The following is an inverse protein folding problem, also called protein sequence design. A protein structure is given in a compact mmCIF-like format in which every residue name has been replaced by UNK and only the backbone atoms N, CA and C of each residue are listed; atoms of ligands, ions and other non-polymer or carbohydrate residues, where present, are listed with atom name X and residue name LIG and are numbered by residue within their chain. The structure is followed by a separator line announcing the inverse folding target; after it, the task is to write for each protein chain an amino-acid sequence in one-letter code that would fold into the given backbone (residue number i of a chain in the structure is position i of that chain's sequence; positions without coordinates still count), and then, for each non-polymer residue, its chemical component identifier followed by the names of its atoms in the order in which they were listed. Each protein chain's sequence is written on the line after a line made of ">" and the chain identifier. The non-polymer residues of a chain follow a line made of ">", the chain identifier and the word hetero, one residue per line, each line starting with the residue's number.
data_IF_670870686475
#
_entry.id   IF_670870686475
#
_cell.length_a   1.000
_cell.length_b   1.000
_cell.length_c   1.000
_cell.angle_alpha   90.00
_cell.angle_beta   90.00
_cell.angle_gamma   90.00
#
_symmetry.space_group_name_H-M   'P 1'
#
loop_
_entity.id
_entity.type
_entity.pdbx_description
1 polymer ?
#
# COMPACT_ATOMS: atom_id res chain seq x y z
N UNK A 1 19.42 16.72 17.97
CA UNK A 1 19.26 17.61 16.62
C UNK A 1 19.21 16.66 15.34
N UNK A 2 18.32 16.73 14.83
CA UNK A 2 18.11 15.96 13.40
C UNK A 2 19.39 16.32 12.10
N UNK A 3 19.54 15.06 11.89
CA UNK A 3 20.80 15.93 10.57
C UNK A 3 19.94 16.35 9.32
N UNK A 4 20.31 17.62 8.79
CA UNK A 4 19.88 18.00 7.76
C UNK A 4 20.10 16.79 6.53
N UNK A 5 19.08 16.48 5.68
CA UNK A 5 19.48 15.51 4.74
C UNK A 5 19.77 16.68 3.40
N UNK A 6 21.12 16.26 2.71
CA UNK A 6 21.88 17.93 2.21
C UNK A 6 21.18 16.95 0.22
N UNK A 7 21.71 15.44 0.23
CA UNK A 7 21.69 14.86 -1.07
C UNK A 7 20.64 14.81 -1.50
N UNK A 8 19.46 14.50 -0.71
CA UNK A 8 17.79 14.63 -0.80
C UNK A 8 17.36 15.42 -0.75
N UNK A 9 16.60 16.26 -1.56
CA UNK A 9 15.67 16.76 -1.32
C UNK A 9 14.49 15.96 -1.36
N UNK A 10 13.51 16.12 -0.05
CA UNK A 10 12.50 15.36 0.01
C UNK A 10 11.20 15.36 -0.41
N UNK A 11 11.25 15.72 -1.97
CA UNK A 11 9.77 16.61 -2.27
C UNK A 11 8.60 15.45 -2.09
N UNK A 12 7.67 15.95 -1.68
CA UNK A 12 6.29 15.34 -1.53
C UNK A 12 5.62 14.95 -2.67
N UNK A 13 6.47 15.56 -3.78
CA UNK A 13 5.80 15.34 -5.27
C UNK A 13 6.09 14.14 -5.98
N UNK A 14 6.89 13.39 -5.68
CA UNK A 14 6.76 11.94 -6.46
C UNK A 14 6.00 11.24 -5.83
N UNK A 15 5.69 10.63 -4.27
CA UNK A 15 4.18 9.94 -3.87
C UNK A 15 3.23 10.96 -4.27
N UNK A 16 2.92 12.40 -3.86
CA UNK A 16 1.92 12.91 -4.72
C UNK A 16 1.20 12.74 -5.70
N UNK A 17 2.19 12.95 -6.58
CA UNK A 17 2.11 12.40 -8.10
C UNK A 17 1.55 11.00 -8.66
N UNK A 18 2.27 10.03 -7.63
CA UNK A 18 1.62 8.54 -7.98
C UNK A 18 0.49 8.31 -7.22
N UNK A 19 0.12 9.08 -6.13
CA UNK A 19 -1.49 9.26 -5.68
C UNK A 19 -2.17 9.29 -6.26
N UNK A 20 -2.32 10.77 -7.10
CA UNK A 20 -2.93 11.77 -8.11
C UNK A 20 -3.07 10.83 -8.90
N UNK A 21 -1.91 10.40 -10.23
CA UNK A 21 -1.88 9.39 -11.25
C UNK A 21 -2.81 7.99 -10.69
N UNK A 22 -3.16 7.63 -9.29
CA UNK A 22 -3.69 6.35 -8.89
C UNK A 22 -5.26 7.15 -9.19
N UNK A 23 -5.49 8.04 -8.48
CA UNK A 23 -6.43 8.93 -8.44
C UNK A 23 -7.18 8.82 -9.92
N UNK A 24 -6.58 9.58 -10.66
CA UNK A 24 -6.49 9.99 -12.39
C UNK A 24 -6.80 8.37 -12.84
N UNK A 25 -6.00 7.35 -12.62
CA UNK A 25 -6.36 6.49 -13.46
C UNK A 25 -7.51 5.37 -13.60
N UNK A 26 -8.33 5.38 -11.95
CA UNK A 26 -9.49 5.23 -11.29
C UNK A 26 -10.17 5.98 -12.12
N UNK A 27 -10.43 7.49 -12.09
CA UNK A 27 -11.31 7.82 -13.11
C UNK A 27 -11.51 8.26 -14.32
N UNK A 28 -10.27 7.42 -14.93
CA UNK A 28 -10.54 7.64 -16.72
C UNK A 28 -10.42 6.32 -17.02
N UNK A 29 -10.13 5.55 -15.96
CA UNK A 29 -10.48 3.95 -16.53
C UNK A 29 -11.12 3.06 -15.86
N UNK A 30 -11.85 3.42 -15.40
CA UNK A 30 -12.80 2.28 -14.47
C UNK A 30 -14.21 2.53 -15.22
N UNK A 31 -14.74 1.63 -15.08
CA UNK A 31 -16.02 1.30 -15.80
C UNK A 31 -17.18 2.05 -15.25
N UNK A 32 -17.63 3.05 -15.82
CA UNK A 32 -18.83 4.43 -15.64
C UNK A 32 -20.01 3.55 -14.75
N UNK A 33 -20.17 2.33 -14.56
CA UNK A 33 -20.80 1.52 -13.37
C UNK A 33 -20.50 2.05 -11.82
N UNK A 34 -18.89 2.41 -11.76
CA UNK A 34 -18.19 2.43 -10.32
C UNK A 34 -18.21 3.69 -10.04
N UNK A 35 -18.40 5.12 -11.34
CA UNK A 35 -18.27 6.51 -10.44
C UNK A 35 -19.05 6.77 -9.65
N UNK A 36 -20.52 6.58 -9.67
CA UNK A 36 -21.42 6.29 -8.67
C UNK A 36 -21.03 5.72 -7.23
N UNK A 37 -20.50 5.08 -7.41
CA UNK A 37 -20.08 4.60 -5.77
C UNK A 37 -18.39 5.51 -5.90
N UNK A 38 -17.45 6.24 -6.06
CA UNK A 38 -16.78 7.11 -6.00
C UNK A 38 -16.95 8.03 -4.67
N UNK A 39 -17.37 7.38 -3.70
CA UNK A 39 -17.20 8.20 -2.41
C UNK A 39 -16.18 8.83 -1.93
N UNK A 40 -16.06 9.28 -0.61
CA UNK A 40 -15.00 10.15 -0.03
C UNK A 40 -13.61 9.07 0.26
N UNK A 41 -14.63 7.65 0.24
CA UNK A 41 -13.93 6.60 1.35
C UNK A 41 -12.95 6.05 -0.12
N UNK A 42 -13.45 5.96 -0.95
CA UNK A 42 -12.62 5.00 -2.17
C UNK A 42 -11.55 6.03 -2.80
N UNK A 43 -11.85 7.39 -2.49
CA UNK A 43 -10.81 8.39 -3.06
C UNK A 43 -9.59 8.22 -2.11
N UNK A 44 -9.74 8.65 -0.77
CA UNK A 44 -8.59 8.60 0.17
C UNK A 44 -8.10 7.14 0.34
N UNK A 45 -9.08 6.05 0.32
CA UNK A 45 -8.12 5.08 -0.16
C UNK A 45 -7.08 4.91 -0.82
N UNK A 46 -7.51 4.92 -1.89
CA UNK A 46 -6.44 5.28 -3.43
C UNK A 46 -5.40 6.33 -3.18
N UNK A 47 -5.72 7.46 -2.41
CA UNK A 47 -4.86 8.29 -2.43
C UNK A 47 -3.76 7.90 -0.89
N UNK A 48 -4.44 7.77 0.06
CA UNK A 48 -3.24 7.06 0.66
C UNK A 48 -2.81 5.89 0.44
N UNK A 49 -3.18 5.07 -0.39
CA UNK A 49 -2.52 3.82 -1.16
C UNK A 49 -1.48 3.71 -1.70
N UNK A 50 -1.74 5.34 -2.90
CA UNK A 50 -0.49 5.39 -3.74
C UNK A 50 0.21 6.76 -3.10
N UNK A 51 0.27 7.23 -1.70
CA UNK A 51 0.99 8.04 -1.21
C UNK A 51 2.03 7.10 -0.44
N UNK A 52 1.78 5.72 0.07
CA UNK A 52 2.58 4.52 0.58
C UNK A 52 2.91 3.96 -0.32
N UNK A 53 2.79 3.24 -1.81
CA UNK A 53 3.32 2.19 -2.40
C UNK A 53 4.42 3.68 -3.19
N UNK A 54 4.19 4.58 -3.95
CA UNK A 54 4.65 5.73 -4.65
C UNK A 54 5.78 6.56 -3.78
N UNK A 55 5.39 6.41 -2.61
CA UNK A 55 6.64 6.82 -1.42
C UNK A 55 7.37 5.94 -0.93
N UNK A 56 7.46 4.36 -1.22
CA UNK A 56 7.97 3.56 -1.34
C UNK A 56 9.63 3.41 -2.84
N UNK A 57 8.76 3.47 -3.42
CA UNK A 57 9.25 3.15 -4.86
C UNK A 57 10.14 4.63 -4.96
N UNK A 58 10.25 5.80 -4.50
CA UNK A 58 10.54 7.03 -4.64
C UNK A 58 11.77 6.86 -3.58
N UNK A 59 11.44 5.61 -2.54
CA UNK A 59 12.74 5.59 -1.49
C UNK A 59 14.14 4.96 -2.04
N UNK A 60 12.97 3.85 -3.13
CA UNK A 60 13.62 2.33 -3.73
C UNK A 60 14.49 3.19 -4.82
N UNK A 61 14.38 4.63 -5.34
CA UNK A 61 15.16 5.03 -6.50
C UNK A 61 15.92 5.75 -6.30
N UNK A 62 16.39 5.87 -4.71
CA UNK A 62 17.25 7.08 -4.37
C UNK A 62 18.83 6.06 -4.35
N UNK A 63 19.79 6.77 -4.30
CA UNK A 63 20.81 6.32 -3.96
C UNK A 63 22.05 6.85 -2.90
N UNK A 64 22.03 6.69 -1.47
CA UNK A 64 22.67 7.76 -0.64
C UNK A 64 23.94 7.65 -1.02
N UNK A 65 24.73 8.82 -0.58
CA UNK A 65 25.89 8.84 -1.01
C UNK A 65 27.28 7.59 -0.35
N UNK A 66 26.84 7.51 0.95
CA UNK A 66 27.43 7.31 2.06
C UNK A 66 26.33 5.80 2.28
N UNK A 67 25.44 5.26 1.56
CA UNK A 67 24.83 4.32 2.06
C UNK A 67 23.35 4.73 2.54
N UNK A 68 22.89 3.26 3.07
CA UNK A 68 21.67 3.17 4.06
C UNK A 68 21.71 3.43 5.40
N UNK A 69 22.98 3.38 5.72
CA UNK A 69 23.41 2.88 6.90
C UNK A 69 23.73 4.47 7.83
N UNK A 70 23.78 5.23 6.82
CA UNK A 70 24.39 6.77 7.11
C UNK A 70 23.10 7.66 8.07
N UNK A 71 23.61 8.33 8.95
CA UNK A 71 22.71 9.10 9.90
C UNK A 71 21.21 9.92 9.04
N UNK A 72 21.90 10.46 7.98
CA UNK A 72 21.50 11.04 7.33
C UNK A 72 20.05 10.25 6.17
N UNK A 73 20.50 9.03 5.64
CA UNK A 73 19.69 8.20 5.06
C UNK A 73 18.44 7.37 6.06
N UNK A 74 19.39 6.90 7.30
CA UNK A 74 18.13 6.13 8.71
C UNK A 74 17.01 7.79 8.81
N UNK A 75 17.78 9.07 8.62
CA UNK A 75 16.82 10.10 9.04
C UNK A 75 15.48 10.07 8.36
N UNK A 76 15.99 9.84 6.78
CA UNK A 76 14.95 10.06 6.00
C UNK A 76 14.32 9.00 6.01
N UNK A 77 14.19 7.38 6.11
CA UNK A 77 13.81 6.15 6.59
C UNK A 77 12.95 6.51 7.95
N UNK A 78 13.45 7.25 8.72
CA UNK A 78 12.55 6.95 10.08
C UNK A 78 11.07 8.10 9.50
N UNK A 79 11.92 9.39 9.15
CA UNK A 79 10.76 10.21 8.67
C UNK A 79 9.52 10.01 7.41
N UNK A 80 9.92 8.57 6.19
CA UNK A 80 9.08 8.38 5.92
C UNK A 80 8.46 7.34 6.38
N UNK A 81 8.78 6.33 7.06
CA UNK A 81 8.18 5.21 7.71
C UNK A 81 7.02 5.90 9.01
N UNK A 82 6.65 7.54 9.29
CA UNK A 82 6.13 7.56 9.99
C UNK A 82 5.00 7.78 8.81
N UNK A 83 4.76 8.67 8.03
CA UNK A 83 3.89 9.02 7.11
C UNK A 83 3.45 7.90 6.32
N UNK A 84 4.56 7.05 6.17
CA UNK A 84 3.71 5.96 5.46
C UNK A 84 2.84 4.60 6.28
N UNK A 85 3.45 4.45 7.52
CA UNK A 85 1.89 3.60 8.79
C UNK A 85 0.93 4.60 8.40
N UNK A 86 0.64 5.84 8.61
CA UNK A 86 -0.51 6.62 8.38
C UNK A 86 -1.13 6.14 7.26
N UNK A 87 -0.44 6.61 6.34
CA UNK A 87 -0.91 6.49 5.11
C UNK A 87 -1.63 4.54 4.68
N UNK A 88 -0.46 3.77 5.19
CA UNK A 88 -1.21 2.56 5.37
C UNK A 88 -2.14 1.86 6.10
N UNK A 89 -2.37 2.60 7.51
CA UNK A 89 -3.70 2.99 8.36
C UNK A 89 -4.46 3.32 7.53
N UNK A 90 -4.44 4.60 7.16
CA UNK A 90 -5.79 4.96 6.42
C UNK A 90 -6.54 4.08 5.20
N UNK A 91 -5.61 3.62 5.00
CA UNK A 91 -5.51 2.44 3.48
C UNK A 91 -6.17 1.29 4.13
N UNK A 92 -6.01 0.64 5.28
CA UNK A 92 -6.34 -0.48 5.42
C UNK A 92 -7.58 -0.40 6.30
N UNK A 93 -7.91 0.89 6.99
CA UNK A 93 -9.38 1.57 7.47
C UNK A 93 -10.29 1.48 6.76
N UNK A 94 -10.06 2.11 5.91
CA UNK A 94 -11.16 2.44 4.38
C UNK A 94 -11.46 1.36 3.34
N UNK A 95 -10.32 0.41 3.60
CA UNK A 95 -10.46 -1.08 2.82
C UNK A 95 -11.64 -1.79 3.76
N UNK A 96 -11.08 -1.77 4.93
CA UNK A 96 -12.23 -2.62 5.98
C UNK A 96 -13.74 -1.81 5.87
N UNK A 97 -13.73 -0.59 6.34
CA UNK A 97 -15.34 -0.16 5.42
C UNK A 97 -15.69 -0.37 4.29
N UNK A 98 -14.87 -0.21 3.23
CA UNK A 98 -15.70 -0.72 1.95
C UNK A 98 -15.85 -2.19 1.94
N UNK A 99 -15.47 -3.17 2.38
CA UNK A 99 -15.68 -4.41 2.78
C UNK A 99 -16.69 -4.52 3.71
N UNK A 100 -17.15 -4.03 4.46
CA UNK A 100 -18.14 -3.84 5.11
C UNK A 100 -19.74 -3.48 5.01
N UNK A 101 -19.28 -2.67 3.90
CA UNK A 101 -20.49 -2.17 2.40
C UNK A 101 -20.66 -3.40 1.34
N UNK A 102 -19.98 -4.22 1.21
CA UNK A 102 -19.61 -5.21 0.05
C UNK A 102 -20.43 -6.21 0.84
N UNK A 103 -19.86 -7.20 1.98
CA UNK A 103 -20.30 -8.29 2.07
C UNK A 103 -21.75 -8.27 3.12
N UNK A 104 -22.23 -9.27 2.59
CA UNK A 104 -23.96 -9.25 3.04
C UNK A 104 -24.18 -9.88 4.28
N UNK A 105 -23.37 -11.33 3.95
CA UNK A 105 -23.04 -12.23 5.35
C UNK A 105 -21.74 -12.35 5.31
N UNK A 106 -21.16 -12.96 6.55
CA UNK A 106 -19.75 -13.47 6.92
C UNK A 106 -19.54 -14.90 5.99
N UNK A 107 -20.39 -15.77 5.58
CA UNK A 107 -20.49 -16.64 4.51
C UNK A 107 -19.68 -16.07 2.90
N UNK A 108 -20.41 -14.52 2.85
CA UNK A 108 -19.84 -14.45 1.58
C UNK A 108 -18.05 -14.20 1.08
N UNK A 109 -17.02 -14.10 2.53
CA UNK A 109 -15.99 -13.95 2.76
C UNK A 109 -15.85 -15.16 1.91
N UNK A 110 -16.29 -17.06 1.56
CA UNK A 110 -15.84 -17.72 1.26
C UNK A 110 -16.71 -18.75 -0.28
N UNK A 111 -17.71 -17.70 -0.01
CA UNK A 111 -18.91 -18.59 -0.90
C UNK A 111 -18.60 -17.59 -2.52
N UNK A 112 -18.25 -16.18 -2.07
CA UNK A 112 -18.10 -15.10 -2.94
C UNK A 112 -16.52 -15.33 -3.70
N UNK A 113 -16.60 -14.47 -5.21
CA UNK A 113 -15.02 -14.24 -5.68
C UNK A 113 -14.72 -13.02 -4.93
N UNK A 114 -16.03 -11.64 -4.23
CA UNK A 114 -15.21 -10.86 -3.96
C UNK A 114 -14.62 -11.23 -2.29
N UNK A 115 -15.16 -12.06 -1.42
CA UNK A 115 -14.85 -12.26 -0.29
C UNK A 115 -13.57 -13.16 -0.20
N UNK A 116 -13.18 -13.89 -1.49
CA UNK A 116 -11.93 -14.36 -1.49
C UNK A 116 -10.97 -13.95 -2.09
N UNK A 117 -10.90 -12.54 -2.81
CA UNK A 117 -10.35 -11.74 -2.97
C UNK A 117 -9.76 -11.13 -1.42
N UNK A 118 -10.93 -10.57 -0.85
CA UNK A 118 -10.81 -9.94 0.37
C UNK A 118 -9.71 -10.49 1.60
N UNK A 119 -10.21 -11.90 1.66
CA UNK A 119 -9.51 -12.71 2.27
C UNK A 119 -7.99 -13.20 2.16
N UNK A 120 -7.41 -12.77 0.85
CA UNK A 120 -6.03 -12.59 0.54
C UNK A 120 -5.59 -11.65 0.70
N UNK A 121 -5.90 -10.32 0.12
CA UNK A 121 -5.95 -8.85 1.21
C UNK A 121 -5.61 -9.02 2.25
N UNK A 122 -6.30 -9.19 3.25
CA UNK A 122 -6.51 -9.56 4.51
C UNK A 122 -5.34 -10.37 5.28
N UNK A 123 -5.02 -11.44 4.67
CA UNK A 123 -3.65 -12.08 4.87
C UNK A 123 -2.53 -11.32 4.61
N UNK A 124 -2.67 -10.90 3.03
CA UNK A 124 -0.82 -9.72 2.71
C UNK A 124 -1.03 -9.01 3.51
N UNK A 125 -2.16 -7.87 4.03
CA UNK A 125 -1.59 -7.05 5.35
C UNK A 125 -1.45 -7.86 6.78
N UNK A 126 -1.37 -8.35 6.92
CA UNK A 126 -1.33 -9.33 8.28
C UNK A 126 0.28 -10.00 8.09
N UNK A 127 0.20 -10.67 6.60
CA UNK A 127 1.86 -10.75 6.50
C UNK A 127 2.54 -9.91 6.66
N UNK A 128 2.70 -8.88 5.82
CA UNK A 128 3.25 -7.41 6.05
C UNK A 128 3.32 -6.75 7.26
N UNK A 129 2.44 -7.07 8.46
CA UNK A 129 2.38 -6.40 9.76
C UNK A 129 3.16 -7.28 10.66
N UNK A 130 3.29 -8.52 10.44
CA UNK A 130 3.55 -9.60 10.91
C UNK A 130 5.50 -9.37 10.37
N UNK A 131 5.92 -9.22 9.36
CA UNK A 131 7.46 -9.10 8.97
C UNK A 131 7.64 -7.64 9.72
N UNK A 132 7.13 -6.71 9.88
CA UNK A 132 7.17 -5.02 9.89
C UNK A 132 7.72 -5.72 11.87
N UNK A 133 6.81 -6.51 12.46
CA UNK A 133 7.10 -6.30 13.82
C UNK A 133 8.08 -7.40 13.46
N UNK A 134 8.71 -8.58 13.14
CA UNK A 134 9.39 -9.60 12.96
C UNK A 134 11.42 -8.40 12.76
N UNK A 135 11.16 -7.60 11.63
CA UNK A 135 11.91 -7.51 11.28
C UNK A 135 12.50 -6.02 13.09
N UNK A 136 11.23 -5.57 13.46
CA UNK A 136 11.93 -4.68 14.86
C UNK A 136 11.96 -5.12 15.77
N UNK A 137 12.00 -7.08 15.24
CA UNK A 137 12.69 -7.66 16.82
C UNK A 137 13.87 -8.91 16.41
N UNK A 138 14.74 -8.27 14.66
CA UNK A 138 15.84 -8.03 14.75
C UNK A 138 15.88 -9.53 14.12
N UNK A 139 14.84 -9.90 13.68
CA UNK A 139 14.74 -11.24 13.05
C UNK A 139 15.08 -11.17 11.86
N UNK A 140 16.25 -12.21 11.35
CA UNK A 140 16.52 -12.27 9.65
C UNK A 140 14.83 -12.66 7.95
N UNK A 141 14.20 -11.53 7.79
CA UNK A 141 12.97 -12.17 7.33
C UNK A 141 13.30 -11.97 5.86
N UNK A 142 14.41 -11.19 5.26
CA UNK A 142 14.05 -10.81 3.68
C UNK A 142 13.97 -11.71 2.92
N UNK A 143 13.96 -12.92 2.70
CA UNK A 143 14.08 -14.03 1.56
C UNK A 143 12.23 -14.30 1.38
N UNK A 144 11.77 -14.69 2.48
CA UNK A 144 10.54 -15.16 3.33
C UNK A 144 9.61 -14.01 2.62
N UNK A 145 9.72 -12.51 2.96
CA UNK A 145 9.15 -10.84 2.53
C UNK A 145 8.89 -10.78 1.14
N UNK A 146 10.42 -11.61 0.26
CA UNK A 146 10.30 -10.97 -1.08
C UNK A 146 9.47 -12.17 -2.22
N UNK A 147 9.13 -13.34 -1.25
CA UNK A 147 8.54 -14.51 -2.08
C UNK A 147 6.68 -14.13 -1.11
N UNK A 148 6.48 -13.72 -0.32
CA UNK A 148 5.25 -13.37 0.21
C UNK A 148 4.64 -12.22 -0.44
N UNK A 149 5.65 -11.17 -0.47
CA UNK A 149 5.20 -10.06 -1.45
C UNK A 149 4.96 -10.27 -2.93
N UNK A 150 5.69 -10.93 -3.61
CA UNK A 150 5.58 -11.21 -4.72
C UNK A 150 4.54 -12.17 -5.25
N UNK A 151 3.99 -13.44 -4.43
CA UNK A 151 2.80 -14.23 -4.11
C UNK A 151 1.64 -13.05 -4.43
N UNK A 152 1.98 -12.40 -3.48
CA UNK A 152 0.73 -11.38 -2.83
C UNK A 152 0.21 -10.68 -4.30
N UNK A 153 1.33 -9.96 -4.73
CA UNK A 153 1.05 -8.71 -5.85
C UNK A 153 0.94 -9.72 -7.22
N UNK A 154 1.40 -10.49 -7.43
CA UNK A 154 0.76 -11.94 -8.47
C UNK A 154 -0.65 -12.43 -8.37
N UNK A 155 -1.05 -12.76 -6.86
CA UNK A 155 -2.96 -13.12 -6.69
C UNK A 155 -3.44 -11.91 -7.05
N UNK A 156 -2.74 -10.54 -6.25
CA UNK A 156 -3.70 -9.42 -6.64
C UNK A 156 -4.03 -9.27 -8.01
N UNK A 157 -2.88 -9.00 -8.78
CA UNK A 157 -2.72 -8.52 -10.54
C UNK A 157 -3.72 -9.82 -11.11
N UNK A 158 -3.78 -10.73 -10.86
CA UNK A 158 -4.56 -12.03 -11.43
C UNK A 158 -6.37 -12.07 -11.06
N UNK A 159 -6.62 -11.43 -9.53
CA UNK A 159 -7.31 -11.59 -9.37
C UNK A 159 -8.24 -10.15 -10.29
N UNK A 160 -7.47 -9.09 -10.43
CA UNK A 160 -7.72 -7.53 -10.94
C UNK A 160 -8.17 -7.82 -12.59
N UNK A 161 -7.27 -8.68 -12.81
CA UNK A 161 -7.38 -9.21 -14.63
C UNK A 161 -8.61 -9.81 -15.08
N UNK A 162 -9.17 -10.79 -14.26
CA UNK A 162 -10.62 -10.98 -14.15
C UNK A 162 -11.63 -10.50 -13.46
N UNK A 163 -12.44 -9.58 -14.24
CA UNK A 163 -13.46 -9.19 -13.58
C UNK A 163 -14.37 -10.21 -13.33
N UNK A 164 -14.11 -10.74 -12.11
CA UNK A 164 -15.57 -11.94 -12.15
C UNK A 164 -16.80 -11.01 -12.37
N UNK A 165 -17.26 -11.79 -13.46
CA UNK A 165 -19.28 -11.68 -13.56
C UNK A 165 -19.51 -11.92 -12.85
N UNK A 166 -20.15 -10.93 -11.75
CA UNK A 166 -21.69 -10.89 -11.15
C UNK A 166 -22.62 -10.38 -11.98
#
# INVERSE_FOLDING_TARGET
>A
MTPKIQWANPSLRIPLVAALAGVLGLVVFAPRSVLPRLDLAVVVHVLAAGMWAGGIMALASLRPPDGWSSPQARALIERFARVALLAFAVTALTGVLQAGEQLRDVSDLWTTTYGFVLLVKCAAVLAMLGLSLAWRAGRPVARLEALAAILVVGATALLAAFPAQA
#
